data_IF_686793673910
#
_entry.id   IF_686793673910
#
_cell.length_a   1.000
_cell.length_b   1.000
_cell.length_c   1.000
_cell.angle_alpha   90.00
_cell.angle_beta   90.00
_cell.angle_gamma   90.00
#
_symmetry.space_group_name_H-M   'P 1'
#
loop_
_entity.id
_entity.type
_entity.pdbx_description
1 polymer ?
#
# COMPACT_ATOMS: atom_id res chain seq x y z
N UNK A 1 0.35 7.16 -3.86
CA UNK A 1 0.55 5.80 -3.97
C UNK A 1 2.09 5.30 -4.55
N UNK A 2 2.65 6.19 -4.75
CA UNK A 2 4.03 6.24 -5.12
C UNK A 2 5.00 7.04 -3.56
N UNK A 3 6.05 6.79 -3.90
CA UNK A 3 6.97 7.68 -2.88
C UNK A 3 7.39 8.74 -3.10
N UNK A 4 7.26 9.33 -4.55
CA UNK A 4 7.38 10.60 -4.84
C UNK A 4 6.01 11.84 -4.69
N UNK A 5 4.68 11.30 -3.83
CA UNK A 5 4.22 12.25 -3.14
C UNK A 5 4.55 12.61 -2.03
N UNK A 6 5.40 11.57 -1.16
CA UNK A 6 5.85 12.11 0.05
C UNK A 6 7.15 13.22 -0.22
N UNK A 7 6.43 14.87 -0.39
CA UNK A 7 7.93 15.42 -0.28
C UNK A 7 7.72 16.44 1.06
N UNK A 8 8.43 17.00 0.89
CA UNK A 8 8.70 18.18 2.72
C UNK A 8 7.26 18.76 2.91
N UNK A 9 6.58 19.10 1.70
CA UNK A 9 5.41 19.96 2.08
C UNK A 9 4.35 18.94 2.96
N UNK A 10 4.37 17.75 1.91
CA UNK A 10 3.56 16.87 2.47
C UNK A 10 4.02 16.19 4.39
N UNK A 11 5.44 16.30 4.18
CA UNK A 11 6.08 15.62 5.71
C UNK A 11 5.62 16.73 6.28
N UNK A 12 5.56 18.28 6.63
CA UNK A 12 5.36 19.12 7.09
C UNK A 12 3.97 19.63 7.57
N UNK A 13 2.89 18.67 6.91
CA UNK A 13 1.50 18.63 7.20
C UNK A 13 1.23 17.50 7.80
N UNK A 14 2.43 16.92 7.84
CA UNK A 14 1.81 15.00 8.81
C UNK A 14 2.06 15.32 10.05
N UNK A 15 3.17 15.48 10.17
CA UNK A 15 4.04 16.30 11.65
C UNK A 15 3.19 17.09 12.42
N UNK A 16 2.50 17.91 11.94
CA UNK A 16 1.26 18.59 12.71
C UNK A 16 0.43 17.86 13.56
N UNK A 17 -0.37 16.81 12.94
CA UNK A 17 -1.17 15.78 13.24
C UNK A 17 -0.74 15.13 13.80
N UNK A 18 1.15 14.49 13.55
CA UNK A 18 1.99 13.89 15.00
C UNK A 18 2.14 14.06 15.95
N UNK A 19 2.07 15.79 15.80
CA UNK A 19 2.10 16.36 17.50
C UNK A 19 0.78 16.74 17.96
N UNK A 20 -0.34 16.43 17.19
CA UNK A 20 -1.46 16.41 18.19
C UNK A 20 -2.09 15.00 18.42
N UNK A 21 -0.98 14.05 18.87
CA UNK A 21 -0.85 12.18 18.81
C UNK A 21 -2.19 11.71 18.15
N UNK A 22 -1.85 12.15 17.08
CA UNK A 22 -3.01 11.39 15.84
C UNK A 22 -2.21 9.94 15.39
N UNK A 23 -2.64 9.17 15.28
CA UNK A 23 -2.19 8.03 14.43
C UNK A 23 -2.50 7.91 12.61
N UNK A 24 -1.41 8.18 12.21
CA UNK A 24 -1.70 8.22 10.43
C UNK A 24 -1.22 6.90 9.73
N UNK A 25 -2.15 6.18 9.04
CA UNK A 25 -2.16 5.22 8.16
C UNK A 25 -2.24 5.01 6.83
N UNK A 26 -1.58 4.37 6.43
CA UNK A 26 -1.73 4.70 4.51
C UNK A 26 -2.33 3.55 3.81
N UNK A 27 -3.40 4.06 2.92
CA UNK A 27 -4.11 2.92 2.00
C UNK A 27 -3.55 3.40 0.78
N UNK A 28 -3.39 2.29 0.16
CA UNK A 28 -2.72 2.42 -1.50
C UNK A 28 -3.13 1.65 -2.11
N UNK A 29 -3.57 1.46 -3.56
CA UNK A 29 -3.84 0.75 -4.09
C UNK A 29 -2.69 0.45 -5.53
N UNK A 30 -2.78 -0.80 -5.89
CA UNK A 30 -1.71 -1.30 -6.47
C UNK A 30 -2.23 -1.29 -8.03
N UNK A 31 -1.33 0.15 -8.75
CA UNK A 31 -2.07 0.49 -10.48
C UNK A 31 -1.03 0.07 -11.31
N UNK A 32 -1.38 -0.94 -11.96
CA UNK A 32 -0.48 -0.97 -13.02
C UNK A 32 0.61 -0.26 -13.82
N UNK A 33 1.95 0.04 -13.98
CA UNK A 33 2.62 0.90 -14.51
C UNK A 33 2.98 2.11 -13.40
N UNK A 34 1.89 2.00 -12.27
CA UNK A 34 2.81 2.86 -11.34
C UNK A 34 3.22 2.64 -9.75
N UNK A 35 3.04 1.84 -9.56
CA UNK A 35 3.72 1.17 -8.35
C UNK A 35 3.34 -0.39 -8.27
N UNK A 36 3.43 -1.07 -9.53
CA UNK A 36 3.08 -2.38 -9.39
C UNK A 36 4.30 -3.31 -9.32
N UNK A 37 5.17 -3.16 -8.41
CA UNK A 37 6.73 -3.46 -8.55
C UNK A 37 7.00 -3.61 -6.38
N UNK A 38 7.68 -4.68 -6.08
CA UNK A 38 8.11 -4.63 -5.50
C UNK A 38 8.97 -3.39 -4.56
N UNK A 39 9.86 -3.02 -4.99
CA UNK A 39 10.90 -1.85 -5.02
C UNK A 39 10.24 -0.69 -5.02
N UNK A 40 8.82 -0.34 -5.61
CA UNK A 40 8.29 1.00 -5.60
C UNK A 40 7.75 0.98 -4.41
N UNK A 41 6.74 -0.25 -4.31
CA UNK A 41 6.05 -0.65 -2.51
C UNK A 41 6.83 -0.66 -1.66
N UNK A 42 8.01 -0.83 -2.07
CA UNK A 42 9.46 -0.89 -0.40
C UNK A 42 10.11 0.39 -0.29
N UNK A 43 10.24 1.36 -1.26
CA UNK A 43 10.39 2.87 -1.39
C UNK A 43 9.56 3.82 -1.27
N UNK A 44 8.15 3.19 -1.10
CA UNK A 44 7.71 3.72 -0.71
C UNK A 44 6.33 3.70 0.74
N UNK A 45 6.81 2.41 1.38
CA UNK A 45 6.35 1.72 3.14
C UNK A 45 7.86 2.79 3.39
N UNK A 46 9.11 2.71 3.26
CA UNK A 46 9.87 3.51 4.02
C UNK A 46 9.69 4.93 3.96
N UNK A 47 9.13 5.49 3.01
CA UNK A 47 8.67 7.30 2.77
C UNK A 47 8.04 7.48 3.27
N UNK A 48 6.80 6.48 3.51
CA UNK A 48 5.90 6.78 4.70
C UNK A 48 6.02 6.50 5.94
N UNK A 49 7.08 5.79 6.44
CA UNK A 49 7.47 5.62 8.02
C UNK A 49 8.77 6.79 8.14
N UNK A 50 9.16 7.26 7.35
CA UNK A 50 9.70 8.57 7.35
C UNK A 50 8.99 9.92 7.63
N UNK A 51 7.73 9.69 7.24
CA UNK A 51 6.72 10.81 7.51
C UNK A 51 5.77 10.79 8.84
N UNK A 52 5.66 9.17 9.82
CA UNK A 52 5.23 9.37 10.54
C UNK A 52 4.13 8.11 10.42
N UNK A 53 3.87 7.72 9.30
CA UNK A 53 3.24 7.48 8.90
C UNK A 53 3.22 5.87 8.59
N UNK A 54 2.07 4.65 9.17
CA UNK A 54 2.17 3.24 8.91
C UNK A 54 1.70 2.68 7.74
N UNK A 55 2.20 2.13 6.79
CA UNK A 55 1.56 1.24 5.58
C UNK A 55 0.33 0.43 6.36
N UNK A 56 -0.83 0.15 6.16
CA UNK A 56 -1.69 -0.22 6.59
C UNK A 56 -2.40 -1.04 5.51
N UNK A 57 -3.05 -0.97 4.51
CA UNK A 57 -3.65 -1.68 3.43
C UNK A 57 -2.98 -1.48 2.00
N UNK A 58 -2.88 -2.64 1.03
CA UNK A 58 -2.36 -2.86 -0.15
C UNK A 58 -4.04 -3.16 -0.84
N UNK A 59 -4.40 -2.56 -1.70
CA UNK A 59 -5.60 -2.97 -2.26
C UNK A 59 -5.25 -3.53 -3.58
N UNK A 60 -5.79 -4.55 -4.16
CA UNK A 60 -5.82 -4.99 -5.43
C UNK A 60 -6.83 -3.56 -6.01
N UNK A 61 -6.81 -3.58 -7.44
CA UNK A 61 -7.69 -2.73 -8.14
C UNK A 61 -9.01 -3.06 -8.28
N UNK A 62 -10.29 -2.21 -7.88
CA UNK A 62 -11.62 -2.95 -7.67
C UNK A 62 -12.45 -2.30 -9.40
N UNK A 63 -12.38 -3.38 -10.00
CA UNK A 63 -13.14 -4.27 -11.51
C UNK A 63 -14.38 -2.58 -11.72
N UNK A 64 -14.05 -1.12 -11.70
CA UNK A 64 -14.88 -0.12 -12.22
C UNK A 64 -14.59 -0.15 -13.47
N UNK A 65 -15.79 0.40 -14.39
CA UNK A 65 -15.62 0.49 -15.52
C UNK A 65 -15.19 2.11 -15.71
N UNK A 66 -13.75 2.06 -16.62
CA UNK A 66 -12.68 2.87 -17.08
C UNK A 66 -11.33 2.78 -16.76
N UNK A 67 -11.23 1.95 -15.20
CA UNK A 67 -10.03 1.90 -14.38
C UNK A 67 -9.39 0.37 -15.15
N UNK A 68 -10.00 -0.55 -15.53
CA UNK A 68 -9.40 -1.95 -16.02
C UNK A 68 -8.03 -1.73 -16.74
N UNK A 69 -7.36 -1.08 -17.11
CA UNK A 69 -5.74 -0.79 -17.88
C UNK A 69 -4.89 -1.02 -16.59
N UNK A 70 -5.29 -0.33 -15.14
CA UNK A 70 -4.59 -0.36 -14.46
C UNK A 70 -4.60 -1.56 -13.55
N UNK A 71 -5.53 -2.61 -14.14
CA UNK A 71 -5.59 -3.53 -12.81
C UNK A 71 -4.19 -4.88 -13.40
N UNK A 72 -4.07 -5.78 -12.66
CA UNK A 72 -3.19 -6.39 -12.11
C UNK A 72 -3.40 -7.78 -11.94
N UNK A 73 -2.93 -9.01 -12.16
CA UNK A 73 -3.04 -10.14 -11.84
C UNK A 73 -2.65 -10.45 -10.06
N UNK A 74 -3.78 -10.99 -9.29
CA UNK A 74 -3.56 -11.53 -7.92
C UNK A 74 -2.32 -12.09 -7.96
N UNK A 75 -1.77 -13.02 -8.33
CA UNK A 75 -0.33 -13.52 -8.66
C UNK A 75 0.87 -12.45 -8.45
N UNK A 76 0.40 -11.48 -9.13
CA UNK A 76 1.43 -10.54 -9.64
C UNK A 76 1.50 -9.50 -8.20
N UNK A 77 0.15 -9.32 -7.53
CA UNK A 77 0.28 -8.79 -6.34
C UNK A 77 0.95 -9.07 -5.12
N UNK A 78 0.55 -10.89 -5.29
CA UNK A 78 1.08 -11.58 -3.82
C UNK A 78 2.85 -11.87 -4.49
N UNK A 79 3.14 -11.26 -5.63
CA UNK A 79 4.81 -11.36 -5.29
C UNK A 79 5.51 -10.40 -5.08
N UNK A 80 4.85 -9.16 -5.36
CA UNK A 80 5.61 -7.88 -5.14
C UNK A 80 5.27 -7.96 -3.52
N UNK A 81 4.50 -8.19 -2.64
CA UNK A 81 4.40 -8.03 -1.30
C UNK A 81 5.37 -9.54 -0.29
N UNK A 82 5.54 -10.55 -1.62
CA UNK A 82 6.42 -11.56 -1.05
C UNK A 82 7.96 -10.92 -1.20
N UNK A 83 8.09 -9.91 -2.41
CA UNK A 83 9.32 -9.00 -2.33
C UNK A 83 9.30 -8.18 -1.38
N UNK A 84 8.30 -7.56 -0.35
CA UNK A 84 8.87 -6.48 0.19
C UNK A 84 9.24 -7.30 1.59
N UNK A 85 8.41 -8.48 1.89
CA UNK A 85 8.69 -9.47 3.28
C UNK A 85 10.29 -9.26 2.96
N UNK A 86 11.01 -9.73 2.11
CA UNK A 86 12.26 -9.93 1.76
C UNK A 86 13.20 -8.92 2.43
N UNK A 87 13.01 -7.58 2.33
CA UNK A 87 13.32 -6.55 2.02
C UNK A 87 13.12 -5.48 3.42
N UNK A 88 11.86 -5.59 4.34
CA UNK A 88 11.28 -4.94 5.25
C UNK A 88 10.90 -5.49 6.49
N UNK A 89 10.92 -4.64 7.72
CA UNK A 89 10.60 -5.15 8.53
C UNK A 89 8.69 -5.26 8.44
N UNK A 90 8.85 -6.41 9.27
CA UNK A 90 6.92 -6.61 9.00
C UNK A 90 6.26 -5.60 9.37
N UNK A 91 6.29 -4.78 10.55
CA UNK A 91 5.27 -3.57 10.84
C UNK A 91 5.41 -2.51 9.55
N UNK A 92 6.18 -2.72 8.68
CA UNK A 92 6.21 -1.68 7.62
C UNK A 92 5.58 -2.82 6.03
N UNK A 93 4.84 -3.52 6.38
CA UNK A 93 4.25 -4.52 5.00
C UNK A 93 3.11 -4.33 5.35
N UNK A 94 2.09 -3.59 4.34
CA UNK A 94 0.80 -3.20 4.18
C UNK A 94 -0.05 -4.59 4.25
N UNK A 95 -1.37 -4.61 5.04
CA UNK A 95 -2.25 -6.02 4.43
C UNK A 95 -2.45 -6.08 2.45
N UNK A 96 -2.44 -6.76 2.26
CA UNK A 96 -3.15 -7.43 0.87
C UNK A 96 -4.22 -7.42 0.97
N UNK A 97 -5.46 -6.97 0.46
CA UNK A 97 -6.39 -7.02 0.34
C UNK A 97 -7.22 -6.75 -0.81
N UNK A 98 -8.37 -7.01 -0.78
CA UNK A 98 -9.90 -6.93 -1.71
C UNK A 98 -10.67 -6.04 -1.36
N UNK A 99 -11.94 -5.35 -2.53
CA UNK A 99 -13.27 -5.15 -2.31
C UNK A 99 -14.01 -6.49 -2.42
N UNK A 100 -14.61 -6.68 -2.07
CA UNK A 100 -15.81 -7.88 -2.21
C UNK A 100 -17.51 -7.49 -1.90
N UNK A 101 -18.10 -6.90 -3.00
CA UNK A 101 -19.51 -6.36 -2.83
C UNK A 101 -20.41 -7.61 -2.30
N UNK A 102 -20.80 -7.44 -1.64
CA UNK A 102 -21.73 -8.08 -0.24
C UNK A 102 -21.05 -8.40 1.19
N UNK A 103 -19.69 -8.10 1.53
CA UNK A 103 -19.50 -8.49 2.01
C UNK A 103 -19.37 -7.15 2.99
N UNK A 104 -19.24 -7.39 4.63
CA UNK A 104 -19.25 -6.45 5.69
C UNK A 104 -17.39 -5.74 5.96
N UNK A 105 -16.78 -6.32 5.31
CA UNK A 105 -15.34 -6.13 5.49
C UNK A 105 -14.35 -6.54 4.35
N UNK A 106 -13.29 -5.64 4.47
CA UNK A 106 -11.91 -5.77 3.13
C UNK A 106 -11.36 -7.04 4.10
N UNK A 107 -11.25 -7.89 2.26
CA UNK A 107 -11.06 -9.10 2.15
C UNK A 107 -9.45 -9.30 1.90
N UNK A 108 -9.04 -9.95 2.93
CA UNK A 108 -7.73 -10.00 3.21
C UNK A 108 -7.09 -11.37 1.77
N UNK A 109 -6.23 -11.06 1.26
CA UNK A 109 -5.34 -12.07 0.17
C UNK A 109 -4.39 -12.84 1.10
N UNK A 110 -4.49 -13.72 0.91
CA UNK A 110 -3.46 -14.77 1.76
C UNK A 110 -2.26 -14.77 0.87
N UNK A 111 -1.28 -14.58 1.25
CA UNK A 111 0.10 -14.80 0.24
C UNK A 111 0.63 -15.94 -0.12
N UNK A 112 0.17 -17.26 0.68
CA UNK A 112 0.75 -18.40 -0.20
C UNK A 112 2.22 -19.05 -0.16
N UNK A 113 2.50 -17.95 1.04
CA UNK A 113 3.84 -18.39 1.62
C UNK A 113 4.26 -19.57 1.72
N UNK A 114 4.95 -20.32 1.70
CA UNK A 114 5.57 -21.78 2.16
C UNK A 114 6.43 -22.10 3.18
#
# INVERSE_FOLDING_TARGET
>A
NHANEIDDDFIKAMTKLKSANVTLLNQSVLLKGVNDTSSVQVALSERLFEADILPYYLHLLDKVEGASHFDIEESQARAIVAGMLDALPGFLIPKLVREIGGKTSKTPIDLQLR
#
